data_IF_909908441635
#
_entry.id   IF_909908441635
#
_cell.length_a   1.000
_cell.length_b   1.000
_cell.length_c   1.000
_cell.angle_alpha   90.00
_cell.angle_beta   90.00
_cell.angle_gamma   90.00
#
_symmetry.space_group_name_H-M   'P 1'
#
loop_
_entity.id
_entity.type
_entity.pdbx_description
1 polymer ?
#
# COMPACT_ATOMS: atom_id res chain seq x y z
N UNK A 1 -6.64 6.07 -8.30
CA UNK A 1 -6.91 7.01 -9.12
C UNK A 1 -7.09 6.38 -10.72
N UNK A 2 -5.45 6.43 -11.10
CA UNK A 2 -4.91 5.31 -12.41
C UNK A 2 -5.95 4.11 -12.27
N UNK A 3 -5.49 3.17 -11.38
CA UNK A 3 -6.14 2.01 -11.26
C UNK A 3 -7.77 2.10 -10.96
N UNK A 4 -8.68 3.06 -10.68
CA UNK A 4 -9.88 3.32 -10.74
C UNK A 4 -10.34 3.10 -12.24
N UNK A 5 -9.92 4.07 -12.87
CA UNK A 5 -9.73 4.17 -14.37
C UNK A 5 -9.59 2.98 -15.14
N UNK A 6 -8.77 2.28 -14.91
CA UNK A 6 -8.66 0.82 -15.91
C UNK A 6 -9.73 0.35 -15.21
N UNK A 7 -10.47 0.22 -14.33
CA UNK A 7 -11.52 -0.73 -14.32
C UNK A 7 -13.35 -0.31 -15.13
N UNK A 8 -12.96 0.40 -15.78
CA UNK A 8 -14.01 0.87 -16.66
C UNK A 8 -14.06 -0.46 -17.77
N UNK A 9 -12.56 -0.90 -17.76
CA UNK A 9 -12.36 -1.24 -19.22
C UNK A 9 -11.86 -3.10 -18.68
N UNK A 10 -11.16 -2.82 -17.63
CA UNK A 10 -10.61 -4.32 -17.06
C UNK A 10 -11.19 -4.76 -15.83
N UNK A 11 -11.47 -5.91 -15.47
CA UNK A 11 -11.39 -6.45 -13.89
C UNK A 11 -10.19 -6.47 -12.90
N UNK A 12 -10.86 -6.08 -11.50
CA UNK A 12 -9.52 -5.62 -10.81
C UNK A 12 -8.43 -6.44 -10.78
N UNK A 13 -8.18 -7.98 -10.63
CA UNK A 13 -7.49 -8.99 -10.82
C UNK A 13 -6.36 -8.84 -11.94
N UNK A 14 -7.37 -8.41 -12.81
CA UNK A 14 -6.78 -8.57 -14.75
C UNK A 14 -5.70 -7.13 -14.93
N UNK A 15 -6.41 -6.43 -14.10
CA UNK A 15 -5.54 -4.86 -13.63
C UNK A 15 -4.39 -4.76 -12.88
N UNK A 16 -4.48 -5.78 -11.94
CA UNK A 16 -3.78 -6.01 -10.80
C UNK A 16 -2.24 -6.73 -11.50
N UNK A 17 -2.90 -7.93 -11.84
CA UNK A 17 -1.58 -8.74 -12.41
C UNK A 17 -0.79 -8.23 -13.56
N UNK A 18 -1.60 -7.47 -14.99
CA UNK A 18 -0.79 -6.96 -15.78
C UNK A 18 0.22 -5.86 -15.01
N UNK A 19 -0.43 -5.00 -14.55
CA UNK A 19 0.52 -3.79 -13.31
C UNK A 19 1.34 -4.53 -12.66
N UNK A 20 1.52 -5.60 -12.03
CA UNK A 20 2.81 -6.10 -11.46
C UNK A 20 3.80 -7.13 -12.50
N UNK A 21 3.20 -7.48 -13.70
CA UNK A 21 3.99 -7.73 -14.84
C UNK A 21 4.80 -6.94 -15.16
N UNK A 22 4.41 -5.26 -15.78
CA UNK A 22 4.94 -4.41 -16.30
C UNK A 22 6.11 -3.75 -14.88
N UNK A 23 5.54 -3.69 -13.74
CA UNK A 23 6.42 -3.59 -12.54
C UNK A 23 8.16 -4.66 -12.73
N UNK A 24 7.43 -5.84 -12.51
CA UNK A 24 8.61 -7.17 -12.77
C UNK A 24 9.51 -6.93 -13.96
N UNK A 25 8.81 -6.58 -14.90
CA UNK A 25 9.80 -6.37 -16.24
C UNK A 25 10.74 -5.02 -15.96
N UNK A 26 10.13 -3.95 -15.21
CA UNK A 26 10.58 -2.74 -14.93
C UNK A 26 11.74 -3.14 -13.83
N UNK A 27 11.53 -4.05 -12.48
CA UNK A 27 12.75 -4.05 -11.93
C UNK A 27 13.77 -5.04 -12.32
N UNK A 28 13.57 -6.10 -13.38
CA UNK A 28 14.39 -6.53 -14.54
C UNK A 28 15.18 -5.74 -14.53
N UNK A 29 15.23 -5.02 -15.61
CA UNK A 29 15.29 -3.33 -16.21
C UNK A 29 16.85 -3.08 -15.37
N UNK A 30 15.94 -2.78 -14.26
CA UNK A 30 16.77 -2.10 -13.15
C UNK A 30 18.12 -2.61 -12.63
N UNK A 31 17.99 -3.95 -12.45
CA UNK A 31 18.90 -5.13 -11.58
C UNK A 31 19.55 -5.37 -12.80
N UNK A 32 19.08 -5.92 -13.88
CA UNK A 32 20.34 -5.50 -15.15
C UNK A 32 20.69 -4.27 -15.14
N UNK A 33 20.92 -3.32 -15.59
CA UNK A 33 21.73 -2.07 -15.40
C UNK A 33 22.22 -1.83 -14.62
N UNK A 34 21.78 -2.25 -13.05
CA UNK A 34 22.18 -2.13 -11.92
C UNK A 34 23.55 -3.39 -11.51
N UNK A 35 23.84 -4.52 -12.23
CA UNK A 35 24.39 -5.78 -12.42
C UNK A 35 24.30 -6.51 -11.51
N UNK A 36 23.30 -6.48 -10.97
CA UNK A 36 22.41 -6.96 -9.16
C UNK A 36 21.95 -8.18 -9.39
N UNK A 37 22.39 -8.94 -10.55
CA UNK A 37 21.66 -10.95 -10.54
C UNK A 37 22.12 -11.53 -9.48
N UNK A 38 23.53 -11.20 -8.89
CA UNK A 38 24.17 -12.27 -7.89
C UNK A 38 23.38 -12.00 -6.73
N UNK A 39 22.80 -11.21 -6.57
CA UNK A 39 21.84 -10.91 -4.97
C UNK A 39 20.80 -11.79 -4.92
N UNK A 40 20.29 -13.00 -5.77
CA UNK A 40 19.27 -13.74 -6.18
C UNK A 40 19.88 -14.99 -5.65
N UNK A 41 21.23 -15.15 -5.41
CA UNK A 41 22.04 -16.38 -5.10
C UNK A 41 21.48 -16.30 -2.97
N UNK A 42 21.32 -14.99 -2.82
CA UNK A 42 21.17 -15.11 -0.72
C UNK A 42 19.76 -15.34 -0.50
N UNK A 43 20.43 -17.19 -0.07
CA UNK A 43 18.85 -18.04 0.60
C UNK A 43 18.63 -16.99 1.70
N UNK A 44 19.69 -16.76 2.49
CA UNK A 44 19.27 -15.92 3.81
C UNK A 44 18.05 -15.50 3.46
N UNK A 45 18.07 -13.98 3.04
CA UNK A 45 16.67 -13.10 2.65
C UNK A 45 15.60 -13.89 2.08
N UNK A 46 15.90 -14.76 1.51
CA UNK A 46 14.69 -15.59 0.66
C UNK A 46 13.48 -15.89 1.52
N UNK A 47 13.84 -16.29 2.42
CA UNK A 47 12.32 -16.71 3.53
C UNK A 47 11.91 -14.97 3.79
N UNK A 48 12.59 -13.85 3.85
CA UNK A 48 11.85 -12.63 4.07
C UNK A 48 10.88 -11.99 3.33
N UNK A 49 11.68 -12.32 1.78
CA UNK A 49 10.95 -11.89 0.59
C UNK A 49 9.72 -12.63 0.38
N UNK A 50 9.32 -13.69 0.48
CA UNK A 50 8.57 -14.50 0.32
C UNK A 50 7.62 -14.46 1.19
N UNK A 51 7.78 -13.98 2.41
CA UNK A 51 6.35 -13.30 3.49
C UNK A 51 6.55 -12.21 3.04
N UNK A 52 6.92 -11.14 2.49
CA UNK A 52 6.52 -9.75 1.45
C UNK A 52 6.26 -9.80 0.63
N UNK A 53 6.45 -10.97 -0.37
CA UNK A 53 5.65 -11.57 -0.93
C UNK A 53 4.32 -11.82 -0.89
N UNK A 54 3.99 -12.59 -0.05
CA UNK A 54 2.47 -13.04 0.56
C UNK A 54 1.76 -12.06 1.08
N UNK A 55 2.38 -11.05 2.05
CA UNK A 55 1.79 -10.46 2.85
C UNK A 55 1.25 -8.91 1.78
N UNK A 56 2.47 -8.49 1.43
CA UNK A 56 2.35 -6.99 0.58
C UNK A 56 1.95 -7.39 -1.25
N UNK A 57 2.85 -8.43 -1.73
CA UNK A 57 2.69 -8.60 -3.14
C UNK A 57 0.96 -9.48 -3.95
N UNK A 58 0.92 -10.59 -2.67
CA UNK A 58 -0.23 -11.12 -2.58
C UNK A 58 -1.82 -10.54 -2.12
N UNK A 59 -1.85 -10.46 -0.75
CA UNK A 59 -2.90 -10.18 -0.17
C UNK A 59 -2.93 -8.73 0.01
N UNK A 60 -1.94 -7.95 0.49
CA UNK A 60 -2.36 -6.41 0.64
C UNK A 60 -2.76 -5.95 -0.71
N UNK A 61 -2.37 -6.08 -1.94
CA UNK A 61 -2.51 -5.50 -3.26
C UNK A 61 -3.43 -6.24 -4.08
N UNK A 62 -3.98 -7.43 -3.74
CA UNK A 62 -5.33 -7.95 -3.95
C UNK A 62 -6.48 -7.75 -3.37
N UNK A 63 -6.22 -7.51 -2.10
CA UNK A 63 -7.11 -6.98 -1.00
C UNK A 63 -7.37 -5.20 -1.66
N UNK A 64 -6.54 -4.53 -1.75
CA UNK A 64 -6.68 -3.13 -2.44
C UNK A 64 -7.06 -3.32 -3.50
N UNK A 65 -6.67 -3.81 -4.72
CA UNK A 65 -7.18 -4.12 -6.29
C UNK A 65 -8.74 -3.98 -5.98
N UNK A 66 -8.96 -5.49 -5.30
CA UNK A 66 -10.62 -5.93 -5.48
C UNK A 66 -11.43 -4.66 -4.56
N UNK A 67 -10.69 -4.18 -3.38
CA UNK A 67 -11.41 -3.29 -3.24
C UNK A 67 -12.00 -1.77 -3.42
N UNK A 68 -10.82 -1.64 -3.92
CA UNK A 68 -10.76 0.03 -4.93
C UNK A 68 -12.02 -0.52 -5.85
N UNK A 69 -13.00 -1.28 -6.21
CA UNK A 69 -13.82 -1.91 -7.31
C UNK A 69 -15.35 -1.13 -6.60
N UNK A 70 -15.38 -1.25 -5.53
CA UNK A 70 -16.38 -1.24 -4.21
C UNK A 70 -16.65 0.19 -3.12
N UNK A 71 -15.13 0.80 -3.82
CA UNK A 71 -15.53 2.06 -2.63
C UNK A 71 -14.39 3.14 -3.67
N UNK A 72 -14.55 4.25 -2.96
CA UNK A 72 -14.28 5.46 -3.72
C UNK A 72 -12.95 5.73 -3.28
N UNK A 73 -12.09 6.25 -4.33
CA UNK A 73 -10.49 6.81 -4.22
C UNK A 73 -10.34 7.59 -2.51
N UNK A 74 -11.09 8.69 -2.66
CA UNK A 74 -10.98 8.99 -1.32
C UNK A 74 -11.21 8.56 -0.36
N UNK A 75 -12.09 7.39 -0.02
CA UNK A 75 -12.71 6.79 1.39
C UNK A 75 -11.43 5.69 1.23
N UNK A 76 -11.08 5.22 0.35
CA UNK A 76 -9.93 4.07 0.24
C UNK A 76 -8.20 4.72 0.82
N UNK A 77 -8.18 5.66 0.48
CA UNK A 77 -7.18 6.50 0.79
C UNK A 77 -7.30 7.31 1.99
N UNK A 78 -8.19 7.80 2.33
CA UNK A 78 -8.41 7.90 3.87
C UNK A 78 -8.46 7.13 4.83
N UNK A 79 -8.98 5.72 4.77
CA UNK A 79 -8.40 4.08 5.76
C UNK A 79 -7.28 3.97 5.04
N UNK A 80 -6.74 3.95 4.06
CA UNK A 80 -5.46 3.31 3.84
C UNK A 80 -4.36 4.16 4.75
N UNK A 81 -4.44 5.40 5.35
CA UNK A 81 -3.96 6.17 5.91
C UNK A 81 -3.81 5.67 7.76
N UNK A 82 -4.51 4.49 7.58
CA UNK A 82 -4.44 4.35 9.34
C UNK A 82 -3.47 2.90 8.82
N UNK A 83 -3.05 2.17 7.71
CA UNK A 83 -1.54 1.82 8.23
C UNK A 83 -0.70 2.06 9.42
N UNK A 84 -0.70 3.17 9.23
CA UNK A 84 0.16 4.32 10.42
C UNK A 84 -0.02 3.17 11.59
N UNK A 85 -1.60 3.59 12.08
CA UNK A 85 -1.97 2.96 13.04
C UNK A 85 -1.47 1.51 13.70
N UNK A 86 -1.82 0.42 12.08
CA UNK A 86 -1.79 -0.71 12.17
C UNK A 86 -0.05 -1.02 12.51
N UNK A 87 0.94 -0.06 11.73
CA UNK A 87 2.13 -0.24 11.69
C UNK A 87 2.68 0.21 13.35
N UNK A 88 2.07 1.08 13.66
CA UNK A 88 2.39 1.59 15.18
C UNK A 88 2.22 0.65 16.68
N UNK A 89 0.81 -0.03 16.27
CA UNK A 89 0.64 -1.30 16.99
C UNK A 89 1.68 -2.60 16.92
N UNK A 90 1.93 -2.68 15.73
CA UNK A 90 2.87 -3.75 15.44
C UNK A 90 3.87 -3.53 15.78
N UNK A 91 4.48 -2.64 15.35
CA UNK A 91 6.08 -2.36 15.42
C UNK A 91 6.28 -2.20 17.14
N UNK A 92 5.31 -1.09 18.18
CA UNK A 92 5.47 -0.85 19.69
C UNK A 92 4.95 -1.57 20.43
N UNK A 93 3.73 -2.46 20.34
CA UNK A 93 3.30 -3.30 21.48
C UNK A 93 3.96 -4.78 20.94
N UNK A 94 4.49 -5.13 19.84
CA UNK A 94 5.33 -6.42 19.83
C UNK A 94 6.55 -6.39 20.37
N UNK A 95 7.28 -5.13 19.50
CA UNK A 95 8.57 -4.67 20.62
C UNK A 95 8.52 -4.34 22.04
N UNK A 96 7.28 -4.77 22.93
CA UNK A 96 7.25 -3.97 24.21
C UNK A 96 8.11 -2.42 24.14
N UNK A 97 8.04 -1.52 22.97
CA UNK A 97 8.15 -0.31 23.06
C UNK A 97 7.83 0.41 23.99
N UNK A 98 8.06 1.87 24.81
CA UNK A 98 7.23 2.75 25.38
C UNK A 98 6.15 3.50 24.69
N UNK A 99 5.20 3.12 25.26
CA UNK A 99 4.49 3.69 24.41
C UNK A 99 3.91 4.78 24.82
N UNK A 100 3.97 6.31 24.99
CA UNK A 100 3.77 7.84 25.28
C UNK A 100 2.34 7.91 25.33
N UNK A 101 1.64 9.07 26.17
CA UNK A 101 0.46 9.24 26.02
C UNK A 101 -0.20 9.98 24.59
N UNK A 102 0.82 10.72 24.03
CA UNK A 102 0.61 11.26 22.76
C UNK A 102 0.39 10.29 21.40
N UNK A 103 0.96 9.15 21.69
CA UNK A 103 0.85 7.93 20.82
C UNK A 103 -0.47 7.89 20.74
N UNK A 104 -1.12 7.52 22.60
CA UNK A 104 -2.30 6.70 22.52
C UNK A 104 -3.13 7.81 22.41
N UNK A 105 -3.18 9.04 22.18
CA UNK A 105 -3.97 10.15 21.85
C UNK A 105 -4.20 9.98 19.87
N UNK A 106 -2.85 10.33 19.48
CA UNK A 106 -2.62 10.07 18.18
C UNK A 106 -3.65 9.21 17.48
N UNK A 107 -3.57 7.79 18.54
CA UNK A 107 -4.16 6.28 18.25
C UNK A 107 -5.43 6.94 18.23
N UNK A 108 -6.15 7.01 19.00
CA UNK A 108 -7.51 7.45 19.38
C UNK A 108 -8.04 8.68 18.03
N UNK A 109 -7.16 9.62 17.77
CA UNK A 109 -7.25 10.41 16.95
C UNK A 109 -7.42 9.62 15.10
N UNK A 110 -6.56 9.33 15.01
CA UNK A 110 -6.91 8.09 14.10
C UNK A 110 -7.91 7.28 13.86
N UNK A 111 -8.59 6.70 14.77
CA UNK A 111 -9.20 5.81 14.65
C UNK A 111 -11.16 6.45 14.63
N UNK A 112 -10.94 7.86 14.97
CA UNK A 112 -11.78 8.81 14.86
C UNK A 112 -12.59 9.61 13.32
N UNK A 113 -10.87 9.70 13.42
CA UNK A 113 -10.71 9.77 11.83
C UNK A 113 -11.85 9.13 10.57
N UNK A 114 -10.86 7.72 10.90
CA UNK A 114 -12.06 6.78 10.46
C UNK A 114 -13.13 6.46 10.14
N UNK A 115 -13.53 6.26 11.64
CA UNK A 115 -15.50 6.36 12.25
C UNK A 115 -15.80 7.29 11.10
N UNK A 116 -15.27 8.50 11.29
CA UNK A 116 -16.30 9.67 10.50
C UNK A 116 -16.17 9.64 8.92
N UNK A 117 -15.35 8.69 8.71
CA UNK A 117 -15.06 8.33 7.09
C UNK A 117 -16.19 7.26 6.39
N UNK A 118 -16.32 5.85 7.44
CA UNK A 118 -17.27 5.07 7.40
C UNK A 118 -18.59 5.38 8.12
N UNK A 119 -18.56 6.39 9.11
CA UNK A 119 -20.13 7.03 9.39
C UNK A 119 -21.33 6.78 7.94
N UNK A 120 -21.36 7.71 7.09
CA UNK A 120 -22.22 7.29 6.16
C UNK A 120 -22.66 6.26 5.44
N UNK A 121 -21.92 5.01 5.85
CA UNK A 121 -21.71 4.14 4.83
C UNK A 121 -22.51 2.48 6.28
N UNK A 122 -22.23 3.01 7.71
CA UNK A 122 -22.56 2.12 8.44
C UNK A 122 -23.91 1.28 8.37
N UNK A 123 -24.38 1.89 7.83
CA UNK A 123 -26.54 1.02 7.45
C UNK A 123 -25.95 0.33 6.26
N UNK A 124 -24.81 0.63 5.51
CA UNK A 124 -24.41 -0.48 4.35
C UNK A 124 -22.94 -0.53 4.57
N UNK A 125 -22.14 -1.07 5.19
CA UNK A 125 -20.77 -1.25 4.98
C UNK A 125 -20.17 -1.59 3.40
N UNK A 126 -20.20 -0.84 3.28
CA UNK A 126 -19.27 -0.85 1.77
C UNK A 126 -18.12 -1.82 1.92
N UNK A 127 -18.57 -3.23 1.32
CA UNK A 127 -17.57 -4.40 0.51
C UNK A 127 -16.02 -3.77 0.82
N UNK A 128 -15.72 -2.46 -0.21
CA UNK A 128 -14.48 -1.90 -0.55
C UNK A 128 -13.90 -1.65 0.83
N UNK A 129 -14.31 -0.65 1.34
CA UNK A 129 -13.99 0.02 2.50
C UNK A 129 -13.55 -0.80 3.04
N UNK A 130 -14.32 -2.22 3.77
CA UNK A 130 -13.43 -3.25 4.91
C UNK A 130 -12.45 -3.73 4.01
N UNK A 131 -12.47 -4.20 2.61
CA UNK A 131 -11.14 -4.49 2.03
C UNK A 131 -10.20 -3.65 2.42
N UNK A 132 -10.40 -2.51 1.87
CA UNK A 132 -8.87 -1.31 1.85
C UNK A 132 -8.41 -1.50 3.69
N UNK A 133 -9.48 -1.62 4.62
CA UNK A 133 -9.35 -1.76 6.25
C UNK A 133 -8.46 -3.46 6.51
N UNK A 134 -8.66 -3.80 6.18
CA UNK A 134 -7.87 -5.51 5.92
C UNK A 134 -6.31 -5.96 5.28
N UNK A 135 -6.55 -4.78 4.47
CA UNK A 135 -5.39 -4.39 3.53
C UNK A 135 -4.20 -3.72 4.61
N UNK A 136 -4.63 -2.92 5.17
CA UNK A 136 -3.98 -1.75 5.84
C UNK A 136 -3.33 -2.20 7.30
N UNK A 137 -4.59 -3.62 7.62
CA UNK A 137 -4.10 -4.77 9.04
C UNK A 137 -2.88 -5.38 8.67
N UNK A 138 -2.70 -6.32 7.31
CA UNK A 138 -1.86 -6.62 6.99
C UNK A 138 -0.33 -5.92 6.60
N UNK A 139 -0.37 -4.55 5.73
CA UNK A 139 0.69 -4.25 5.33
C UNK A 139 1.67 -4.37 6.51
N UNK A 140 1.98 -3.97 7.78
CA UNK A 140 3.14 -3.99 8.56
C UNK A 140 3.89 -5.38 8.95
N UNK A 141 2.78 -6.57 8.42
CA UNK A 141 4.09 -7.53 8.80
C UNK A 141 4.69 -8.01 7.32
N UNK A 142 4.27 -7.53 6.42
CA UNK A 142 4.78 -7.32 5.08
C UNK A 142 6.07 -6.53 4.73
N UNK A 143 5.85 -4.69 5.71
CA UNK A 143 6.72 -4.08 5.20
C UNK A 143 7.63 -4.14 6.60
N UNK A 144 7.62 -5.15 7.87
CA UNK A 144 8.82 -5.77 8.21
C UNK A 144 9.77 -6.87 7.94
N UNK A 145 9.27 -7.91 7.16
CA UNK A 145 9.70 -8.62 6.10
C UNK A 145 10.68 -7.95 5.23
N UNK A 146 10.06 -7.34 4.31
CA UNK A 146 10.56 -6.65 3.39
C UNK A 146 11.80 -5.47 3.63
N UNK A 147 11.58 -5.13 4.72
CA UNK A 147 12.76 -4.09 5.85
C UNK A 147 14.04 -5.17 6.39
N UNK A 148 13.68 -6.62 6.65
CA UNK A 148 14.69 -7.22 6.89
C UNK A 148 15.04 -7.34 5.60
N UNK A 149 14.82 -7.79 4.28
CA UNK A 149 15.36 -8.56 3.19
C UNK A 149 16.26 -7.15 2.65
N UNK A 150 15.77 -5.99 3.15
CA UNK A 150 16.75 -5.18 2.07
C UNK A 150 17.63 -5.10 3.21
N UNK A 151 18.17 -5.24 4.20
CA UNK A 151 19.37 -5.56 5.04
C UNK A 151 20.95 -6.23 4.54
N UNK A 152 19.82 -6.76 3.07
CA UNK A 152 21.41 -7.69 2.75
C UNK A 152 21.24 -7.92 0.77
N UNK A 153 19.79 -7.28 0.61
CA UNK A 153 19.41 -7.61 -0.87
C UNK A 153 18.85 -5.99 -1.50
N UNK A 154 19.12 -5.55 -2.18
CA UNK A 154 18.48 -3.99 -3.12
C UNK A 154 17.29 -4.32 -2.55
N UNK A 155 16.79 -2.83 -2.99
CA UNK A 155 15.63 -3.24 -3.03
C UNK A 155 14.52 -3.32 -4.93
N UNK A 156 15.32 -3.00 -5.53
CA UNK A 156 15.32 -3.48 -7.25
C UNK A 156 15.10 -5.17 -6.87
N UNK A 157 15.70 -5.85 -6.39
CA UNK A 157 16.22 -7.08 -6.44
C UNK A 157 14.57 -8.10 -5.33
N UNK A 158 14.71 -7.64 -4.50
CA UNK A 158 12.97 -7.68 -3.60
C UNK A 158 11.73 -7.77 -4.15
N UNK A 159 11.64 -6.42 -5.28
CA UNK A 159 10.20 -6.05 -5.78
C UNK A 159 10.63 -6.78 -6.69
N UNK A 160 11.67 -7.53 -7.67
CA UNK A 160 11.98 -8.19 -8.74
C UNK A 160 11.03 -9.69 -7.98
N UNK A 161 11.47 -10.30 -7.43
CA UNK A 161 11.20 -11.67 -6.93
C UNK A 161 9.82 -11.45 -6.23
N UNK A 162 9.50 -10.29 -5.93
CA UNK A 162 8.17 -10.33 -4.67
C UNK A 162 7.02 -10.33 -6.42
N UNK A 163 7.41 -9.01 -7.58
CA UNK A 163 6.44 -9.14 -8.42
C UNK A 163 6.18 -10.43 -9.61
N UNK A 164 7.65 -11.36 -9.75
CA UNK A 164 7.77 -12.09 -10.47
C UNK A 164 6.66 -13.37 -9.98
N UNK A 165 7.20 -13.65 -8.38
CA UNK A 165 6.75 -14.67 -7.64
C UNK A 165 5.01 -14.27 -7.66
N UNK A 166 4.72 -12.97 -7.36
CA UNK A 166 2.89 -12.34 -7.56
C UNK A 166 2.21 -12.36 -8.77
N UNK A 167 2.98 -12.21 -9.64
CA UNK A 167 2.27 -11.86 -11.13
C UNK A 167 1.65 -13.21 -11.79
N UNK A 168 2.11 -14.60 -11.79
CA UNK A 168 1.24 -15.48 -12.30
C UNK A 168 0.14 -15.59 -11.04
N UNK A 169 0.43 -15.89 -9.76
CA UNK A 169 -0.52 -16.42 -8.54
C UNK A 169 -1.91 -15.44 -8.82
N UNK A 170 -1.49 -13.85 -9.17
CA UNK A 170 -2.45 -12.90 -9.40
C UNK A 170 -3.01 -13.61 -10.49
N UNK A 171 -3.06 -13.79 -11.92
CA UNK A 171 -3.44 -13.86 -13.07
C UNK A 171 -3.99 -15.42 -12.68
N UNK A 172 -3.76 -16.62 -12.52
CA UNK A 172 -4.03 -17.37 -12.02
C UNK A 172 -5.77 -17.00 -11.09
N UNK A 173 -5.37 -16.48 -9.83
CA UNK A 173 -6.79 -16.03 -9.37
C UNK A 173 -7.83 -15.31 -9.86
N UNK A 174 -6.99 -15.10 -11.13
CA UNK A 174 -7.89 -13.75 -11.70
C UNK A 174 -8.61 -15.02 -12.53
N UNK A 175 -8.20 -15.67 -13.54
CA UNK A 175 -8.95 -16.90 -13.81
C UNK A 175 -9.69 -18.10 -13.33
N UNK A 176 -9.26 -18.13 -12.21
CA UNK A 176 -10.07 -18.91 -10.51
C UNK A 176 -11.42 -18.46 -10.46
N UNK A 177 -11.50 -16.96 -10.44
CA UNK A 177 -12.58 -16.52 -10.17
C UNK A 177 -13.43 -15.65 -11.53
N UNK A 178 -13.07 -16.51 -12.25
CA UNK A 178 -13.62 -16.04 -13.60
C UNK A 178 -13.88 -14.97 -14.13
N UNK A 179 -12.76 -13.56 -13.74
CA UNK A 179 -12.76 -12.45 -14.35
C UNK A 179 -12.51 -12.63 -15.86
N UNK A 180 -13.36 -12.09 -16.73
CA UNK A 180 -13.64 -12.28 -18.20
C UNK A 180 -13.08 -10.78 -18.67
N UNK A 181 -12.35 -10.67 -19.72
CA UNK A 181 -11.45 -9.48 -20.29
C UNK A 181 -11.37 -9.87 -21.70
N UNK A 182 -11.69 -8.83 -22.44
CA UNK A 182 -11.57 -9.03 -24.41
C UNK A 182 -9.62 -8.36 -24.47
N UNK A 183 -9.20 -8.76 -25.78
CA UNK A 183 -7.77 -8.18 -26.05
C UNK A 183 -7.95 -7.15 -26.10
N UNK A 184 -8.82 -6.24 -26.48
CA UNK A 184 -9.58 -4.99 -27.28
C UNK A 184 -9.52 -4.06 -25.97
N UNK A 185 -9.53 -4.26 -24.72
CA UNK A 185 -10.10 -3.90 -23.78
C UNK A 185 -8.46 -3.72 -22.78
N UNK A 186 -7.78 -4.81 -23.07
CA UNK A 186 -6.13 -4.66 -22.37
C UNK A 186 -5.61 -3.24 -23.06
N UNK A 187 -5.71 -3.49 -24.39
CA UNK A 187 -5.67 -2.91 -25.32
C UNK A 187 -5.60 -1.32 -25.38
N UNK A 188 -6.87 -0.89 -24.73
CA UNK A 188 -7.55 0.10 -24.42
C UNK A 188 -6.87 0.70 -23.25
N UNK A 189 -6.69 -0.55 -21.77
CA UNK A 189 -5.57 0.14 -20.92
C UNK A 189 -4.57 0.19 -20.76
N UNK A 190 -3.95 -0.13 -21.80
CA UNK A 190 -2.39 -0.57 -21.71
C UNK A 190 -1.94 0.75 -20.99
N UNK A 191 -1.97 2.20 -21.45
CA UNK A 191 -1.41 3.11 -21.11
C UNK A 191 -1.66 3.29 -19.71
N UNK A 192 -2.90 2.94 -19.12
CA UNK A 192 -2.99 3.13 -17.94
C UNK A 192 -2.62 2.10 -16.89
N UNK A 193 -2.27 0.89 -17.49
CA UNK A 193 -1.99 0.01 -16.86
C UNK A 193 0.09 -0.09 -17.33
N UNK A 194 0.32 1.03 -17.75
CA UNK A 194 2.08 0.88 -17.87
C UNK A 194 2.30 1.95 -16.71
N UNK A 195 1.37 2.86 -16.80
CA UNK A 195 2.27 3.99 -15.93
C UNK A 195 1.69 3.68 -14.41
N UNK A 196 0.04 2.69 -14.01
CA UNK A 196 0.13 2.30 -13.03
C UNK A 196 1.62 0.96 -12.66
N UNK A 197 1.37 0.21 -13.43
CA UNK A 197 3.12 -0.78 -13.40
C UNK A 197 4.45 -0.16 -13.46
N UNK A 198 4.79 0.78 -14.08
CA UNK A 198 6.41 1.37 -14.29
C UNK A 198 6.46 2.34 -13.01
N UNK A 199 5.24 3.34 -12.94
CA UNK A 199 5.41 4.36 -11.84
C UNK A 199 4.81 4.08 -10.37
N UNK A 200 3.86 3.62 -10.57
CA UNK A 200 2.97 3.36 -8.83
C UNK A 200 3.85 2.36 -8.16
N UNK A 201 3.38 0.95 -9.39
CA UNK A 201 4.15 -0.07 -8.48
C UNK A 201 5.72 -0.69 -8.73
N UNK A 202 6.08 0.29 -9.69
CA UNK A 202 7.52 0.32 -10.02
C UNK A 202 8.42 1.46 -9.33
N UNK A 203 8.60 2.33 -9.80
CA UNK A 203 9.47 3.10 -9.39
C UNK A 203 9.01 3.88 -7.91
N UNK A 204 7.61 4.35 -7.43
CA UNK A 204 7.73 4.57 -6.33
C UNK A 204 7.74 3.59 -5.12
N UNK A 205 7.71 2.34 -5.15
CA UNK A 205 8.22 0.99 -4.33
C UNK A 205 9.62 1.03 -4.23
N UNK A 206 10.49 1.08 -4.97
CA UNK A 206 11.59 1.36 -4.88
C UNK A 206 11.83 2.56 -3.55
N UNK A 207 11.71 3.56 -4.11
CA UNK A 207 11.85 4.85 -3.17
C UNK A 207 11.18 4.51 -1.81
N UNK A 208 9.69 3.77 -1.95
CA UNK A 208 9.24 3.44 -0.63
C UNK A 208 10.41 2.45 0.44
N UNK A 209 10.28 1.07 -0.50
CA UNK A 209 11.56 0.22 0.16
C UNK A 209 13.09 0.96 0.57
N UNK A 210 13.48 1.83 -0.26
CA UNK A 210 14.32 2.85 0.13
C UNK A 210 14.26 3.57 1.51
N UNK A 211 13.08 4.50 1.73
CA UNK A 211 11.94 4.93 2.41
C UNK A 211 12.49 4.24 4.03
N UNK A 212 11.63 3.05 4.15
CA UNK A 212 11.51 2.30 5.40
C UNK A 212 12.77 1.35 5.30
N UNK A 213 13.88 1.53 4.97
CA UNK A 213 14.95 0.78 5.19
C UNK A 213 16.12 1.69 5.76
N UNK A 214 15.88 3.41 5.34
CA UNK A 214 16.73 4.03 5.89
C UNK A 214 15.96 4.71 7.15
N UNK A 215 14.72 4.60 7.41
CA UNK A 215 13.58 5.46 8.59
C UNK A 215 12.57 4.36 9.14
N UNK A 216 12.23 4.23 10.09
CA UNK A 216 11.43 3.78 10.32
C UNK A 216 10.53 3.48 9.80
N UNK A 217 9.27 2.79 9.87
CA UNK A 217 7.74 2.24 8.72
C UNK A 217 6.85 3.14 8.99
N UNK A 218 7.18 3.61 10.66
CA UNK A 218 6.26 4.96 10.69
C UNK A 218 5.93 6.16 10.40
N UNK A 219 7.67 6.56 10.36
CA UNK A 219 8.12 7.56 9.67
C UNK A 219 7.56 7.50 8.78
N UNK A 220 7.87 6.61 8.02
CA UNK A 220 7.70 6.64 6.61
C UNK A 220 5.78 6.92 5.94
N UNK A 221 4.95 6.24 7.05
CA UNK A 221 3.84 6.90 7.00
C UNK A 221 3.20 7.90 7.14
N UNK A 222 4.29 8.14 8.13
CA UNK A 222 3.83 9.74 8.77
C UNK A 222 4.15 10.92 7.36
N UNK A 223 5.29 10.80 7.07
CA UNK A 223 5.60 11.36 5.43
C UNK A 223 4.81 11.73 4.85
N UNK A 224 3.77 10.07 4.45
CA UNK A 224 3.02 9.89 3.16
C UNK A 224 1.58 10.53 3.67
N UNK A 225 1.42 10.95 4.76
CA UNK A 225 0.36 11.77 5.46
C UNK A 225 -0.76 12.55 4.43
N UNK A 226 0.55 13.29 3.38
CA UNK A 226 -0.24 14.48 2.44
C UNK A 226 -1.26 13.70 1.21
N UNK A 227 -1.09 12.18 1.50
CA UNK A 227 -1.40 11.49 -0.02
C UNK A 227 -2.68 11.60 0.54
N UNK A 228 -3.78 11.61 1.31
CA UNK A 228 -5.55 11.57 1.56
C UNK A 228 -5.67 12.64 0.92
N UNK A 229 -5.26 13.89 1.55
CA UNK A 229 -5.55 15.65 0.69
C UNK A 229 -5.60 15.51 -0.62
N UNK A 230 -4.57 14.91 -1.14
CA UNK A 230 -3.65 14.92 -2.40
C UNK A 230 -5.06 14.19 -2.87
N UNK A 231 -5.17 12.96 -2.55
CA UNK A 231 -6.13 11.75 -3.64
C UNK A 231 -7.64 12.38 -3.49
N UNK A 232 -7.81 13.04 -2.53
CA UNK A 232 -9.40 13.72 -2.51
C UNK A 232 -9.96 14.75 -3.74
N UNK A 233 -8.40 15.76 -3.37
CA UNK A 233 -8.12 16.92 -4.68
C UNK A 233 -7.96 16.36 -6.23
N UNK A 234 -7.16 15.08 -6.17
CA UNK A 234 -6.94 14.81 -7.77
C UNK A 234 -8.25 13.58 -8.10
N UNK A 235 -9.03 13.25 -6.84
CA UNK A 235 -10.23 12.47 -7.31
C UNK A 235 -11.32 13.65 -7.63
N UNK A 236 -11.16 14.92 -7.26
CA UNK A 236 -12.49 15.79 -7.78
C UNK A 236 -11.92 16.18 -8.88
N UNK A 237 -10.51 16.60 -9.28
CA UNK A 237 -10.22 17.24 -10.46
C UNK A 237 -10.50 16.24 -11.54
N UNK A 238 -10.09 14.74 -11.75
CA UNK A 238 -10.25 13.77 -12.76
C UNK A 238 -11.32 12.82 -12.50
N UNK A 239 -11.43 12.40 -11.54
CA UNK A 239 -12.54 11.86 -11.23
C UNK A 239 -14.26 12.33 -11.63
N UNK A 240 -13.97 13.78 -11.32
CA UNK A 240 -15.08 14.41 -10.99
C UNK A 240 -15.96 14.37 -9.77
N UNK A 241 -15.11 13.42 -8.65
CA UNK A 241 -15.62 13.01 -7.83
C UNK A 241 -16.06 14.26 -6.58
N UNK A 242 -16.55 14.90 -6.09
CA UNK A 242 -16.38 15.69 -5.12
C UNK A 242 -16.59 15.26 -3.86
N UNK A 243 -15.63 15.76 -2.88
CA UNK A 243 -15.22 15.38 -1.69
C UNK A 243 -16.70 15.44 -0.82
N UNK A 244 -17.15 14.22 -0.18
CA UNK A 244 -17.80 14.51 0.98
C UNK A 244 -17.33 15.15 2.32
N UNK A 245 -18.66 16.07 2.80
CA UNK A 245 -18.76 16.59 4.41
C UNK A 245 -17.88 15.31 4.85
N UNK A 246 -17.96 14.25 5.25
CA UNK A 246 -17.68 13.37 6.34
C UNK A 246 -16.31 13.45 5.66
N UNK A 247 -15.71 13.18 4.38
CA UNK A 247 -14.42 12.56 4.04
C UNK A 247 -13.34 14.13 4.27
N UNK A 248 -14.17 15.53 4.24
CA UNK A 248 -13.63 16.63 4.65
C UNK A 248 -13.06 16.82 6.10
N UNK A 249 -13.81 16.53 6.99
CA UNK A 249 -14.07 16.36 8.54
C UNK A 249 -13.31 15.34 8.72
N UNK A 250 -12.74 14.17 8.38
CA UNK A 250 -11.95 13.40 8.74
C UNK A 250 -10.95 13.88 8.24
N UNK A 251 -10.55 14.40 7.78
CA UNK A 251 -8.74 14.87 7.02
C UNK A 251 -8.00 14.96 8.31
N UNK A 252 -8.44 16.31 9.35
CA UNK A 252 -7.85 16.88 10.36
C UNK A 252 -7.77 15.85 11.57
N UNK A 253 -8.84 14.63 12.29
CA UNK A 253 -8.14 13.92 12.85
C UNK A 253 -7.30 12.95 12.59
N UNK A 254 -7.47 12.83 11.33
CA UNK A 254 -6.58 11.38 10.70
C UNK A 254 -5.21 12.14 10.53
N UNK A 255 -4.79 13.12 9.52
CA UNK A 255 -3.31 14.12 10.34
C UNK A 255 -2.84 14.33 11.49
N UNK A 256 -3.54 14.69 12.31
CA UNK A 256 -3.32 15.29 13.38
C UNK A 256 -3.20 13.72 14.44
N UNK A 257 -3.39 12.61 14.05
CA UNK A 257 -3.57 11.58 14.78
C UNK A 257 -1.66 10.88 14.60
N UNK A 258 -1.78 11.06 12.56
CA UNK A 258 -0.42 10.47 12.46
C UNK A 258 0.79 11.56 12.46
N UNK A 259 0.81 12.86 12.81
CA UNK A 259 1.59 13.77 13.66
C UNK A 259 2.17 13.06 14.90
N UNK A 260 1.06 12.69 16.04
CA UNK A 260 1.25 12.51 17.36
C UNK A 260 2.07 11.40 17.21
N UNK A 261 1.47 9.97 16.15
CA UNK A 261 1.80 8.81 16.28
C UNK A 261 3.63 9.04 15.82
N UNK A 262 3.78 10.27 15.11
CA UNK A 262 5.52 9.86 14.29
C UNK A 262 6.03 10.51 15.39
N UNK A 263 5.81 10.96 16.49
CA UNK A 263 6.45 12.02 17.30
C UNK A 263 7.40 10.88 18.55
N UNK A 264 8.59 10.19 17.89
CA UNK A 264 9.18 9.83 18.94
C UNK A 264 9.90 10.95 19.77
N UNK A 265 9.87 10.43 21.02
CA UNK A 265 10.78 11.21 22.29
C UNK A 265 11.67 9.84 22.23
N UNK A 266 12.78 10.41 22.02
CA UNK A 266 14.16 9.88 22.12
C UNK A 266 14.08 9.39 23.53
N UNK A 267 14.37 8.25 24.01
CA UNK A 267 14.40 8.03 25.88
C UNK A 267 15.82 8.82 26.03
N UNK A 268 15.47 9.39 26.70
CA UNK A 268 16.85 10.93 27.58
C UNK A 268 17.98 9.53 27.45
N UNK A 269 18.91 10.09 27.44
CA UNK A 269 19.84 9.19 27.10
C UNK A 269 20.16 8.83 29.06
N UNK A 270 20.49 7.81 29.20
CA UNK A 270 20.97 7.39 30.79
C UNK A 270 22.54 7.58 30.77
N UNK A 271 22.29 8.52 31.54
CA UNK A 271 23.61 9.31 31.68
C UNK A 271 24.37 8.15 33.20
#
# INVERSE_FOLDING_TARGET
>A
MITILSYDLLPPLISFGWSILFAALFFGGVVTLRHRWGEIRDRSSLGNILWATLFLGILYYGLVFFGLRYTSAGNASLIAATEMFFSFIFFHVWRKDFISPKHILGAIFMLTGVFIVLYPNTTKLHLGDLLILMATMIAPFGNYFQQRARERVSSEMILLVRSAISTPIVLISACLLKERFLITDLKSSAVLILINGLLLLGFSKILWVEGIHRISVTKSNALASIAPPLTLLFAWLILHNIPTLFQLLSIVPILFGMALLSMNKRPASRA
#
